data_IF_509993585577
#
_entry.id   IF_509993585577
#
_cell.length_a   1.000
_cell.length_b   1.000
_cell.length_c   1.000
_cell.angle_alpha   90.00
_cell.angle_beta   90.00
_cell.angle_gamma   90.00
#
_symmetry.space_group_name_H-M   'P 1'
#
loop_
_entity.id
_entity.type
_entity.pdbx_description
1 polymer ?
#
# COMPACT_ATOMS: atom_id res chain seq x y z
N UNK A 1 -10.63 -15.36 58.45
CA UNK A 1 -11.48 -14.42 58.45
C UNK A 1 -10.80 -12.95 57.98
N UNK A 2 -10.80 -12.18 57.01
CA UNK A 2 -11.91 -11.97 55.87
C UNK A 2 -12.40 -10.70 55.50
N UNK A 3 -11.81 -9.47 54.90
CA UNK A 3 -11.73 -8.72 54.59
C UNK A 3 -11.92 -7.59 55.28
N UNK A 4 -11.19 -6.21 55.19
CA UNK A 4 -11.93 -5.04 54.19
C UNK A 4 -10.89 -4.18 53.27
N UNK A 5 -11.37 -4.38 52.35
CA UNK A 5 -10.84 -3.59 51.39
C UNK A 5 -11.17 -2.09 51.46
N UNK A 6 -10.25 -0.86 51.70
CA UNK A 6 -10.67 0.44 51.98
C UNK A 6 -11.22 0.76 50.34
N UNK A 7 -12.73 1.04 50.19
CA UNK A 7 -13.41 2.24 49.19
C UNK A 7 -12.75 3.63 49.14
N UNK A 8 -11.86 3.79 48.36
CA UNK A 8 -11.31 4.96 47.91
C UNK A 8 -12.68 5.92 47.31
N UNK A 9 -13.52 7.01 48.06
CA UNK A 9 -15.26 7.99 47.70
C UNK A 9 -13.98 8.65 46.38
N UNK A 10 -14.55 8.51 45.42
CA UNK A 10 -14.27 9.13 44.15
C UNK A 10 -14.54 10.96 44.84
N UNK A 11 -13.73 11.67 44.26
CA UNK A 11 -14.41 13.37 45.07
C UNK A 11 -15.31 13.98 43.67
N UNK A 12 -16.77 14.32 44.31
CA UNK A 12 -18.06 14.34 43.27
C UNK A 12 -17.66 15.85 41.86
N UNK A 13 -16.17 16.72 42.64
CA UNK A 13 -15.86 17.31 41.21
C UNK A 13 -15.26 16.79 40.31
N UNK A 14 -14.65 15.83 40.79
CA UNK A 14 -13.77 15.11 39.37
C UNK A 14 -15.09 13.95 38.12
N UNK A 15 -15.98 13.77 38.81
CA UNK A 15 -17.12 13.78 38.15
C UNK A 15 -17.53 14.21 37.02
N UNK A 16 -18.09 15.45 37.79
CA UNK A 16 -18.77 16.46 37.12
C UNK A 16 -17.58 17.32 35.98
N UNK A 17 -16.58 17.51 36.04
CA UNK A 17 -15.14 17.70 35.06
C UNK A 17 -15.32 16.71 34.00
N UNK A 18 -15.68 15.29 34.41
CA UNK A 18 -15.58 14.14 33.13
C UNK A 18 -16.71 13.79 32.49
N UNK A 19 -17.91 14.68 32.85
CA UNK A 19 -19.20 14.95 32.43
C UNK A 19 -19.53 15.89 31.89
N UNK A 20 -18.77 16.79 31.76
CA UNK A 20 -18.22 17.93 31.14
C UNK A 20 -17.12 18.04 30.15
N UNK A 21 -16.50 17.08 30.49
CA UNK A 21 -15.73 16.89 29.07
C UNK A 21 -15.71 15.44 28.12
N UNK A 22 -17.21 15.07 28.65
CA UNK A 22 -18.08 14.10 27.75
C UNK A 22 -19.07 15.00 27.08
N UNK A 23 -19.58 16.02 27.05
CA UNK A 23 -20.39 16.47 26.71
C UNK A 23 -19.98 17.61 25.54
N UNK A 24 -18.62 18.06 25.95
CA UNK A 24 -17.67 18.46 25.69
C UNK A 24 -17.39 17.82 24.17
N UNK A 25 -16.99 16.48 24.27
CA UNK A 25 -16.93 15.23 23.57
C UNK A 25 -17.94 15.15 22.52
N UNK A 26 -18.65 14.98 23.06
CA UNK A 26 -20.44 14.65 22.54
C UNK A 26 -20.65 15.80 21.19
N UNK A 27 -20.51 17.15 22.40
CA UNK A 27 -20.58 18.64 21.07
C UNK A 27 -19.82 18.44 20.10
N UNK A 28 -18.61 18.49 20.03
CA UNK A 28 -17.54 18.36 19.34
C UNK A 28 -17.81 17.19 17.85
N UNK A 29 -18.90 15.41 19.02
CA UNK A 29 -19.39 14.87 17.48
C UNK A 29 -20.61 15.28 17.12
N UNK A 30 -21.14 16.40 17.42
CA UNK A 30 -22.26 16.77 16.93
C UNK A 30 -21.83 18.29 16.04
N UNK A 31 -20.85 18.83 16.09
CA UNK A 31 -20.37 19.57 14.99
C UNK A 31 -19.65 19.24 13.61
N UNK A 32 -18.94 17.89 14.37
CA UNK A 32 -18.83 16.68 12.99
C UNK A 32 -20.37 16.66 12.13
N UNK A 33 -20.34 17.55 11.30
CA UNK A 33 -21.91 17.20 10.53
C UNK A 33 -22.25 16.02 9.51
N UNK A 34 -23.07 15.75 9.65
CA UNK A 34 -23.22 14.38 8.74
C UNK A 34 -22.40 14.14 7.66
N UNK A 35 -21.72 13.37 6.96
CA UNK A 35 -20.97 13.37 5.98
C UNK A 35 -21.68 13.20 4.71
N UNK A 36 -21.60 14.20 3.72
CA UNK A 36 -22.29 14.51 2.57
C UNK A 36 -22.56 13.59 1.97
N UNK A 37 -23.40 13.02 1.08
CA UNK A 37 -23.57 11.64 0.68
C UNK A 37 -21.90 11.33 -0.66
N UNK A 38 -21.12 11.14 0.11
CA UNK A 38 -20.01 11.07 -1.27
C UNK A 38 -20.29 10.03 -2.18
N UNK A 39 -20.34 10.39 -3.34
CA UNK A 39 -20.70 9.43 -4.82
C UNK A 39 -19.92 8.50 -4.70
N UNK A 40 -20.14 7.13 -3.78
CA UNK A 40 -19.01 5.81 -3.66
C UNK A 40 -18.57 5.38 -5.43
N UNK A 41 -17.00 5.86 -5.95
CA UNK A 41 -16.77 5.82 -6.81
C UNK A 41 -16.39 4.40 -6.44
N UNK A 42 -16.78 3.53 -7.51
CA UNK A 42 -16.41 1.83 -7.30
C UNK A 42 -14.72 1.70 -8.08
N UNK A 43 -14.50 2.76 -9.00
CA UNK A 43 -12.89 2.96 -9.49
C UNK A 43 -12.53 3.53 -9.44
N UNK A 44 -11.05 4.37 -9.06
CA UNK A 44 -10.57 5.66 -8.78
C UNK A 44 -9.09 5.68 -9.73
N UNK A 45 -9.11 6.33 -10.46
CA UNK A 45 -8.05 6.23 -11.25
C UNK A 45 -6.50 7.08 -10.70
N UNK A 46 -5.88 6.58 -10.78
CA UNK A 46 -4.78 7.79 -10.19
C UNK A 46 -2.91 7.07 -11.00
N UNK A 47 -2.49 8.28 -11.18
CA UNK A 47 -1.48 8.04 -12.09
C UNK A 47 -1.03 6.75 -13.25
N UNK A 48 -2.53 6.74 -14.18
CA UNK A 48 -2.62 6.03 -15.20
C UNK A 48 -2.70 4.16 -14.50
N UNK A 49 -3.10 4.57 -13.53
CA UNK A 49 -3.85 3.17 -12.75
C UNK A 49 -5.45 3.15 -12.22
N UNK A 50 -5.88 1.94 -12.25
CA UNK A 50 -7.29 1.83 -11.76
C UNK A 50 -7.26 1.36 -10.48
N UNK A 51 -7.77 1.98 -9.67
CA UNK A 51 -7.60 1.28 -7.89
C UNK A 51 -8.86 1.32 -7.76
N UNK A 52 -9.09 -0.37 -6.93
CA UNK A 52 -10.55 -0.73 -6.36
C UNK A 52 -10.89 0.52 -5.14
N UNK A 53 -12.26 1.02 -5.10
CA UNK A 53 -12.80 2.03 -4.48
C UNK A 53 -13.05 1.77 -3.02
N UNK A 54 -13.17 0.01 -3.34
CA UNK A 54 -13.45 -0.63 -1.71
C UNK A 54 -12.16 -0.76 -0.74
N UNK A 55 -11.67 -1.03 -1.52
CA UNK A 55 -9.83 -1.37 -0.92
C UNK A 55 -9.42 -0.04 -0.07
N UNK A 56 -8.83 0.17 0.92
CA UNK A 56 -8.26 1.47 1.99
C UNK A 56 -7.31 1.50 1.76
N UNK A 57 -7.00 3.21 1.08
CA UNK A 57 -6.24 4.10 1.08
C UNK A 57 -4.69 3.38 0.56
N UNK A 58 -4.23 3.07 1.65
CA UNK A 58 -3.06 2.06 1.94
C UNK A 58 -3.03 0.71 0.89
N UNK A 59 -4.18 0.15 0.75
CA UNK A 59 -3.80 -1.12 0.16
C UNK A 59 -4.16 -1.26 -1.91
N UNK A 60 -4.86 0.10 -1.58
CA UNK A 60 -4.97 1.09 -3.16
C UNK A 60 -3.54 1.11 -3.67
N UNK A 61 -3.34 2.21 -2.82
CA UNK A 61 -1.97 2.63 -3.42
C UNK A 61 -1.00 1.95 -3.73
N UNK A 62 -0.98 0.67 -3.19
CA UNK A 62 0.09 -0.85 -3.70
C UNK A 62 0.15 -0.94 -5.16
N UNK A 63 -1.59 -1.11 -5.54
CA UNK A 63 -1.76 -1.56 -6.42
C UNK A 63 -0.88 -0.81 -8.00
N UNK A 64 -0.46 0.54 -7.26
CA UNK A 64 0.75 1.60 -8.69
C UNK A 64 2.11 0.80 -8.16
N UNK A 65 2.32 0.58 -9.47
CA UNK A 65 3.57 -0.23 -9.96
C UNK A 65 4.83 0.99 -9.31
N UNK A 66 5.44 0.76 -8.46
CA UNK A 66 6.54 1.39 -8.18
C UNK A 66 6.35 1.32 -6.48
N UNK A 67 4.64 1.54 -6.37
CA UNK A 67 4.28 1.86 -4.74
C UNK A 67 4.58 0.53 -3.62
N UNK A 68 5.00 0.31 -2.31
CA UNK A 68 5.33 -0.72 -1.54
C UNK A 68 4.46 -0.73 -0.20
N UNK A 69 4.35 -1.30 0.69
CA UNK A 69 3.52 -1.08 1.52
C UNK A 69 4.40 0.33 2.72
N UNK A 70 5.55 0.17 2.88
CA UNK A 70 6.43 1.29 3.19
C UNK A 70 6.04 2.82 2.96
N UNK A 71 6.00 2.69 1.55
CA UNK A 71 6.24 4.27 0.87
C UNK A 71 4.52 4.04 1.07
N UNK A 72 3.49 3.38 0.85
CA UNK A 72 2.18 3.48 0.65
C UNK A 72 1.96 4.31 2.45
N UNK A 73 2.09 3.68 3.25
CA UNK A 73 2.33 4.35 4.39
C UNK A 73 2.61 5.29 4.59
N UNK A 74 4.08 6.23 4.38
CA UNK A 74 4.61 7.47 4.39
C UNK A 74 3.86 8.42 3.35
N UNK A 75 3.33 8.32 2.55
CA UNK A 75 2.59 8.87 1.66
C UNK A 75 1.50 9.25 1.96
N UNK A 76 1.01 8.17 3.18
CA UNK A 76 -0.57 8.40 3.51
C UNK A 76 -0.84 9.48 4.86
N UNK A 77 0.81 8.82 5.84
CA UNK A 77 1.50 10.09 6.54
C UNK A 77 1.63 11.49 6.23
N UNK A 78 2.19 11.94 5.08
CA UNK A 78 2.45 12.96 4.73
C UNK A 78 1.80 14.08 4.21
N UNK A 79 0.71 13.16 3.39
CA UNK A 79 -0.84 13.68 2.58
C UNK A 79 -1.66 13.88 3.98
N UNK A 80 -1.27 13.57 4.96
CA UNK A 80 -2.43 13.66 6.76
C UNK A 80 -3.28 12.91 6.36
N UNK A 81 -3.65 11.76 5.87
CA UNK A 81 -4.67 10.87 5.32
C UNK A 81 -4.46 9.31 5.96
N UNK A 82 -5.89 9.67 6.59
CA UNK A 82 -6.09 8.38 7.51
C UNK A 82 -5.81 6.85 6.40
N UNK A 83 -4.75 6.18 6.71
CA UNK A 83 -4.96 4.98 6.16
C UNK A 83 -5.68 3.84 5.49
N UNK A 84 -6.43 3.56 6.47
CA UNK A 84 -7.88 2.48 6.52
C UNK A 84 -8.74 3.31 5.92
N UNK A 85 -9.09 4.32 5.55
CA UNK A 85 -10.51 4.88 4.91
C UNK A 85 -10.19 4.24 3.23
N UNK A 86 -11.63 4.08 3.41
CA UNK A 86 -11.49 3.71 1.92
C UNK A 86 -11.02 4.69 0.58
N UNK A 87 -10.59 4.15 -0.68
CA UNK A 87 -10.55 5.32 -1.59
C UNK A 87 -11.68 5.73 -2.33
N UNK A 88 -12.96 5.46 -2.43
CA UNK A 88 -14.07 5.70 -2.94
C UNK A 88 -14.39 7.13 -1.98
N UNK A 89 -13.90 7.21 -1.05
CA UNK A 89 -14.44 8.60 -0.07
C UNK A 89 -13.37 10.03 -0.41
N UNK A 90 -12.21 9.60 -0.73
CA UNK A 90 -11.08 10.68 -1.73
C UNK A 90 -11.91 11.52 -2.30
N UNK A 91 -11.49 12.99 -2.04
CA UNK A 91 -11.55 14.11 -2.91
C UNK A 91 -10.63 14.28 -3.86
N UNK A 92 -11.32 14.69 -5.01
CA UNK A 92 -10.10 15.44 -6.33
C UNK A 92 -8.85 16.26 -5.72
N UNK A 93 -8.81 17.11 -5.21
CA UNK A 93 -7.95 17.34 -4.37
C UNK A 93 -7.25 16.31 -3.70
N UNK A 94 -7.58 15.75 -2.78
CA UNK A 94 -6.79 14.52 -1.77
C UNK A 94 -5.80 13.95 -2.70
N UNK A 95 -7.09 13.50 -4.02
CA UNK A 95 -5.97 12.33 -5.27
C UNK A 95 -5.27 13.39 -5.68
N UNK A 96 -5.60 14.33 -6.38
CA UNK A 96 -3.75 15.54 -6.58
C UNK A 96 -2.69 15.40 -5.86
N UNK A 97 -3.19 15.29 -5.05
CA UNK A 97 -2.14 15.67 -3.88
C UNK A 97 -1.13 14.47 -3.53
N UNK A 98 -1.76 13.22 -3.19
CA UNK A 98 -1.61 11.86 -3.80
C UNK A 98 -0.76 11.75 -4.34
N UNK A 99 -0.84 12.08 -5.83
CA UNK A 99 -0.32 12.34 -6.97
C UNK A 99 1.02 12.79 -7.08
N UNK A 100 0.88 14.12 -6.76
CA UNK A 100 1.95 14.80 -6.64
C UNK A 100 3.20 14.61 -5.93
N UNK A 101 2.79 13.40 -4.47
CA UNK A 101 3.58 12.95 -3.43
C UNK A 101 4.64 12.12 -4.29
N UNK A 102 3.52 11.04 -4.87
CA UNK A 102 3.91 9.47 -5.38
C UNK A 102 4.65 9.99 -6.29
N UNK A 103 4.80 11.27 -7.22
CA UNK A 103 5.23 11.60 -8.43
C UNK A 103 6.98 12.12 -7.75
N UNK A 104 6.70 12.92 -6.69
CA UNK A 104 8.19 13.52 -6.31
C UNK A 104 8.58 13.31 -4.39
N UNK A 105 8.32 12.00 -4.04
CA UNK A 105 8.09 11.95 -2.92
C UNK A 105 9.79 12.29 -2.02
N UNK A 106 10.78 12.69 -2.33
CA UNK A 106 11.72 13.34 -2.02
C UNK A 106 11.41 14.79 -1.34
N UNK A 107 10.35 15.52 -2.22
CA UNK A 107 10.65 16.97 -1.98
C UNK A 107 9.56 16.94 -0.37
N UNK A 108 8.71 15.99 -0.35
CA UNK A 108 7.86 15.98 0.73
C UNK A 108 8.54 15.03 2.11
N UNK A 109 9.83 15.57 2.30
CA UNK A 109 10.73 15.22 3.71
C UNK A 109 10.82 13.46 3.79
N UNK A 110 10.34 12.77 2.21
CA UNK A 110 10.36 10.74 2.47
C UNK A 110 11.65 10.85 1.84
N UNK A 111 12.73 9.75 2.90
CA UNK A 111 14.06 9.43 3.07
C UNK A 111 14.64 9.07 1.72
N UNK A 112 15.80 9.32 1.47
CA UNK A 112 16.26 9.01 0.13
C UNK A 112 15.82 6.87 0.27
N UNK A 113 16.06 7.01 0.74
CA UNK A 113 16.32 5.03 1.38
C UNK A 113 15.22 4.57 1.03
N UNK A 114 14.16 5.51 1.34
CA UNK A 114 12.94 4.49 0.63
C UNK A 114 12.31 4.57 -0.62
N UNK A 115 13.49 5.48 -1.84
CA UNK A 115 12.99 5.50 -2.93
C UNK A 115 13.86 4.41 -3.73
N UNK A 116 12.76 4.43 -4.90
CA UNK A 116 13.11 2.65 -5.87
C UNK A 116 14.16 2.96 -6.58
N UNK A 117 14.91 4.26 -6.92
CA UNK A 117 16.06 4.39 -7.49
C UNK A 117 17.02 5.45 -7.21
N UNK A 118 17.87 4.89 -6.49
CA UNK A 118 19.12 5.68 -5.35
C UNK A 118 20.14 5.80 -6.38
N UNK A 119 21.19 7.35 -6.42
CA UNK A 119 22.27 7.13 -7.00
C UNK A 119 22.39 6.44 -8.60
N UNK A 120 21.16 7.37 -9.37
CA UNK A 120 21.21 7.09 -10.93
C UNK A 120 22.32 7.35 -11.69
N UNK A 121 22.64 6.27 -12.50
CA UNK A 121 24.20 6.31 -12.73
C UNK A 121 24.23 7.34 -14.26
N UNK A 122 23.41 7.79 -14.68
CA UNK A 122 23.64 9.02 -15.20
C UNK A 122 23.25 10.78 -14.61
N UNK A 123 22.54 10.50 -14.09
CA UNK A 123 21.82 11.97 -13.08
C UNK A 123 22.62 12.25 -11.64
N UNK A 124 23.15 11.04 -11.23
CA UNK A 124 23.43 11.11 -9.82
C UNK A 124 22.87 11.14 -9.04
N UNK A 125 21.32 11.73 -9.22
CA UNK A 125 20.27 12.04 -8.33
C UNK A 125 19.69 11.30 -7.46
N UNK A 126 18.40 10.84 -6.62
CA UNK A 126 17.62 9.79 -6.35
C UNK A 126 16.44 10.59 -6.61
N UNK A 127 15.31 8.81 -7.25
CA UNK A 127 14.76 9.48 -7.91
C UNK A 127 13.56 8.38 -7.55
N UNK A 128 12.37 8.91 -7.75
CA UNK A 128 11.22 7.62 -7.67
C UNK A 128 10.88 7.57 -9.28
N UNK A 129 10.57 6.14 -9.93
CA UNK A 129 10.00 5.84 -11.00
C UNK A 129 8.81 5.36 -10.42
N UNK A 130 7.51 5.96 -11.38
CA UNK A 130 6.31 4.99 -11.31
C UNK A 130 6.07 4.86 -12.97
N UNK A 131 4.94 3.78 -12.44
CA UNK A 131 4.04 3.38 -13.69
C UNK A 131 4.82 2.78 -15.01
N UNK A 132 5.01 3.34 -15.93
CA UNK A 132 5.55 3.45 -17.11
C UNK A 132 6.83 3.79 -17.12
N UNK A 133 7.61 4.83 -16.11
CA UNK A 133 8.74 5.10 -16.52
C UNK A 133 9.47 4.06 -15.45
N UNK A 134 9.41 2.77 -14.59
CA UNK A 134 9.56 1.99 -14.01
C UNK A 134 10.01 0.96 -14.80
N UNK A 135 9.08 0.66 -15.83
CA UNK A 135 9.56 -0.38 -16.83
C UNK A 135 10.57 -0.34 -18.04
N UNK A 136 10.19 1.42 -18.30
CA UNK A 136 11.06 1.58 -19.18
C UNK A 136 12.22 1.81 -18.74
N UNK A 137 12.64 2.14 -17.69
CA UNK A 137 14.31 1.99 -17.18
C UNK A 137 14.78 0.59 -16.69
N UNK A 138 13.79 -0.54 -16.57
CA UNK A 138 14.05 -1.65 -16.40
C UNK A 138 14.62 -2.30 -17.41
N UNK A 139 13.78 -1.73 -18.59
CA UNK A 139 14.19 -2.38 -20.42
C UNK A 139 15.50 -2.21 -20.39
N UNK A 140 15.80 -1.39 -20.59
CA UNK A 140 16.95 0.30 -20.82
C UNK A 140 18.16 -0.46 -19.71
N UNK A 141 18.11 -1.04 -18.93
CA UNK A 141 19.30 -1.26 -18.05
C UNK A 141 19.10 -3.18 -18.06
N UNK A 142 18.23 -3.59 -18.94
CA UNK A 142 19.16 -5.11 -18.71
C UNK A 142 19.27 -4.71 -20.74
N UNK A 143 18.86 -4.15 -21.78
CA UNK A 143 19.50 -4.02 -22.60
C UNK A 143 20.96 -3.26 -22.64
N UNK A 144 21.23 -2.33 -21.90
CA UNK A 144 21.78 -2.14 -21.61
C UNK A 144 23.65 -3.36 -21.08
N UNK A 145 22.97 -3.93 -19.86
CA UNK A 145 23.69 -5.23 -19.47
C UNK A 145 24.07 -6.22 -20.36
N UNK A 146 22.86 -6.34 -21.64
CA UNK A 146 23.48 -7.63 -23.04
C UNK A 146 24.01 -6.62 -23.95
N UNK A 147 24.07 -4.75 -23.89
CA UNK A 147 24.57 -4.58 -25.01
C UNK A 147 26.44 -4.40 -24.47
N UNK A 148 26.81 -4.18 -23.53
CA UNK A 148 27.97 -4.40 -22.77
C UNK A 148 28.62 -5.80 -22.64
N UNK A 149 27.62 -6.83 -22.67
CA UNK A 149 28.06 -8.19 -22.79
C UNK A 149 28.46 -8.64 -21.17
N UNK A 150 28.24 -7.82 -20.46
CA UNK A 150 28.04 -8.07 -19.30
C UNK A 150 27.95 -10.11 -18.28
N UNK A 151 28.02 -10.48 -17.92
CA UNK A 151 27.73 -11.86 -17.36
C UNK A 151 26.02 -11.79 -16.97
N UNK A 152 26.07 -11.05 -16.46
CA UNK A 152 24.58 -10.70 -15.98
C UNK A 152 23.38 -10.77 -17.15
N UNK A 153 23.93 -9.91 -18.31
CA UNK A 153 22.90 -9.79 -19.30
C UNK A 153 23.44 -10.76 -20.53
N UNK A 154 24.75 -11.70 -20.29
CA UNK A 154 24.11 -13.02 -21.01
C UNK A 154 23.15 -14.16 -20.41
N UNK A 155 23.33 -13.68 -19.09
CA UNK A 155 22.16 -14.88 -17.97
C UNK A 155 20.47 -14.32 -18.59
N UNK A 156 20.83 -12.96 -18.31
CA UNK A 156 19.23 -12.26 -18.63
C UNK A 156 19.16 -12.83 -20.10
N UNK A 157 19.83 -12.69 -21.26
CA UNK A 157 19.72 -13.04 -22.65
C UNK A 157 19.20 -14.64 -22.53
N UNK A 158 19.73 -15.39 -21.61
CA UNK A 158 19.44 -16.88 -21.97
C UNK A 158 18.41 -17.47 -20.43
N UNK A 159 17.41 -16.18 -20.38
CA UNK A 159 16.31 -16.21 -19.45
C UNK A 159 16.68 -17.24 -18.06
N UNK A 160 18.11 -17.11 -17.79
CA UNK A 160 18.53 -18.02 -16.07
C UNK A 160 18.40 -16.70 -15.15
N UNK A 161 18.35 -17.76 -14.19
CA UNK A 161 18.86 -16.57 -12.56
C UNK A 161 20.37 -16.06 -13.26
N UNK A 162 20.04 -14.61 -12.21
CA UNK A 162 21.95 -13.85 -12.53
C UNK A 162 22.66 -13.94 -10.88
N UNK A 163 21.61 -14.08 -9.77
CA UNK A 163 22.73 -14.25 -8.78
C UNK A 163 23.28 -15.64 -8.39
N UNK A 164 23.78 -15.80 -9.32
CA UNK A 164 24.66 -17.10 -9.13
C UNK A 164 23.95 -17.90 -8.60
N UNK A 165 22.25 -18.66 -8.37
CA UNK A 165 22.02 -19.27 -8.18
C UNK A 165 21.96 -21.02 -9.00
N UNK A 166 22.11 -21.86 -8.25
CA UNK A 166 22.85 -23.29 -8.37
C UNK A 166 21.68 -23.53 -9.89
N UNK A 167 21.62 -24.19 -11.36
CA UNK A 167 20.72 -24.27 -12.23
C UNK A 167 20.94 -25.80 -12.44
N UNK A 168 21.88 -26.54 -11.87
CA UNK A 168 21.63 -28.15 -12.54
C UNK A 168 20.52 -28.66 -11.44
N UNK A 169 19.86 -28.14 -10.47
CA UNK A 169 18.79 -28.86 -9.87
C UNK A 169 17.42 -28.03 -9.89
N UNK A 170 17.03 -26.59 -9.77
CA UNK A 170 16.69 -25.72 -9.78
C UNK A 170 16.40 -24.88 -11.01
N UNK A 171 14.98 -24.31 -11.05
CA UNK A 171 14.83 -23.46 -12.47
C UNK A 171 14.84 -24.58 -13.79
N UNK A 172 14.47 -25.19 -13.22
CA UNK A 172 14.33 -26.15 -14.83
C UNK A 172 12.17 -26.53 -15.23
N UNK A 173 12.33 -26.26 -16.82
CA UNK A 173 10.91 -26.33 -17.11
C UNK A 173 10.50 -27.62 -17.01
N UNK A 174 11.12 -28.62 -16.28
CA UNK A 174 10.16 -29.97 -16.08
C UNK A 174 9.36 -29.36 -15.38
N UNK A 175 7.79 -29.88 -15.17
CA UNK A 175 6.91 -29.58 -14.49
C UNK A 175 7.29 -30.26 -13.44
N UNK A 176 6.57 -29.80 -11.72
CA UNK A 176 6.55 -30.22 -10.53
C UNK A 176 6.23 -31.59 -10.22
N UNK A 177 7.24 -32.63 -9.88
CA UNK A 177 7.23 -33.79 -9.57
C UNK A 177 6.33 -33.87 -8.02
N UNK A 178 4.61 -33.71 -8.49
CA UNK A 178 3.97 -33.90 -6.98
C UNK A 178 2.40 -33.49 -7.32
N UNK A 179 2.17 -32.95 -5.83
CA UNK A 179 0.42 -32.99 -6.10
C UNK A 179 0.15 -31.32 -6.76
N UNK A 180 -0.35 -31.79 -8.06
CA UNK A 180 -0.64 -30.66 -8.93
C UNK A 180 -2.40 -30.79 -8.45
N UNK A 181 -2.27 -29.41 -7.51
CA UNK A 181 -3.92 -28.92 -7.08
C UNK A 181 -4.24 -28.33 -8.08
N UNK A 182 -5.62 -28.77 -8.54
CA UNK A 182 -6.37 -28.06 -9.70
C UNK A 182 -6.49 -26.67 -8.91
N UNK A 183 -6.14 -25.98 -10.20
CA UNK A 183 -7.00 -24.34 -9.40
C UNK A 183 -8.34 -24.45 -9.54
N UNK A 184 -8.85 -24.20 -7.97
CA UNK A 184 -10.04 -23.74 -7.71
C UNK A 184 -10.58 -22.90 -8.86
N UNK A 185 -12.05 -23.64 -9.39
CA UNK A 185 -12.77 -22.27 -10.06
C UNK A 185 -12.95 -21.25 -9.27
N UNK A 186 -12.85 -20.12 -10.16
CA UNK A 186 -13.70 -19.19 -9.50
C UNK A 186 -15.42 -18.96 -9.81
N UNK A 187 -15.83 -19.15 -8.56
CA UNK A 187 -17.32 -18.73 -9.04
C UNK A 187 -18.81 -19.99 -8.19
N UNK A 188 -17.69 -21.06 -7.92
CA UNK A 188 -19.24 -21.81 -7.15
C UNK A 188 -19.27 -22.06 -5.51
N UNK A 189 -19.45 -21.06 -5.08
CA UNK A 189 -19.89 -20.68 -3.91
C UNK A 189 -20.64 -21.87 -3.16
N UNK A 190 -20.30 -22.68 -2.15
CA UNK A 190 -21.24 -23.85 -1.83
C UNK A 190 -22.68 -23.45 -1.42
N UNK A 191 -23.49 -23.91 -1.86
CA UNK A 191 -25.33 -23.69 -1.68
C UNK A 191 -25.22 -24.18 -0.14
N UNK A 192 -26.06 -23.57 0.86
CA UNK A 192 -26.35 -23.90 2.02
C UNK A 192 -27.25 -24.99 1.72
N UNK A 193 -26.94 -26.26 2.42
CA UNK A 193 -28.03 -27.48 2.58
C UNK A 193 -29.57 -27.33 3.33
N UNK A 194 -30.06 -26.85 2.49
CA UNK A 194 -31.69 -27.10 3.08
C UNK A 194 -31.93 -28.26 4.14
N UNK A 195 -31.98 -28.17 5.64
CA UNK A 195 -32.69 -28.98 6.29
C UNK A 195 -33.73 -29.26 6.45
N UNK A 196 -34.23 -30.40 5.39
CA UNK A 196 -35.89 -31.03 6.23
C UNK A 196 -35.61 -31.85 7.60
#
# INVERSE_FOLDING_TARGET
MGGLKGKTTKDPIEEQRREEEKKAREALKKEQGKPEPTLERNIVRLMATDLDGNASIFNALRAIRGVNFSLAKAICLVAELDPLTKTSTLTEDQLKKLEEIVRNPANYNIPSYMLNLRKDAETGKDRHLTVSDLDVSLRQKLSDLMRYGSYRGWRHRLGQPVRGQRTRSSFRKSGSVGVVRAKAKPGEGAKPAEKK
#
